data_IF_046429738334
#
_entry.id   IF_046429738334
#
_cell.length_a   1.000
_cell.length_b   1.000
_cell.length_c   1.000
_cell.angle_alpha   90.00
_cell.angle_beta   90.00
_cell.angle_gamma   90.00
#
_symmetry.space_group_name_H-M   'P 1'
#
loop_
_entity.id
_entity.type
_entity.pdbx_description
1 polymer ?
#
# COMPACT_ATOMS: atom_id res chain seq x y z
N UNK A 1 -10.06 -9.96 -1.82
CA UNK A 1 -9.98 -8.82 -2.70
C UNK A 1 -8.91 -9.04 -3.78
N UNK A 2 -7.56 -9.21 -3.68
CA UNK A 2 -6.55 -9.74 -4.84
C UNK A 2 -7.28 -10.76 -5.04
N UNK A 3 -7.07 -11.92 -5.13
CA UNK A 3 -7.99 -13.26 -5.19
C UNK A 3 -8.86 -13.08 -6.11
N UNK A 4 -9.77 -12.56 -5.82
CA UNK A 4 -11.05 -12.21 -6.73
C UNK A 4 -11.27 -11.72 -7.84
N UNK A 5 -10.44 -10.08 -7.58
CA UNK A 5 -10.55 -8.98 -9.02
C UNK A 5 -9.56 -9.21 -9.69
N UNK A 6 -8.32 -9.62 -8.99
CA UNK A 6 -7.26 -10.13 -10.24
C UNK A 6 -7.37 -10.15 -11.80
N UNK A 7 -8.04 -10.73 -12.25
CA UNK A 7 -8.24 -11.08 -13.60
C UNK A 7 -9.13 -9.48 -14.44
N UNK A 8 -9.77 -8.50 -13.36
CA UNK A 8 -10.31 -7.64 -13.61
C UNK A 8 -9.71 -6.05 -13.22
N UNK A 9 -8.89 -6.48 -12.82
CA UNK A 9 -7.97 -5.10 -12.26
C UNK A 9 -6.75 -5.37 -11.62
N UNK A 10 -5.98 -4.31 -12.01
CA UNK A 10 -4.65 -4.15 -11.70
C UNK A 10 -4.47 -4.14 -9.93
N UNK A 11 -3.92 -4.68 -9.36
CA UNK A 11 -3.21 -4.37 -7.62
C UNK A 11 -2.20 -4.23 -7.77
N UNK A 12 -1.71 -3.18 -7.01
CA UNK A 12 -0.09 -2.07 -6.80
C UNK A 12 -0.07 -2.27 -5.54
N UNK A 13 0.85 -2.62 -4.47
CA UNK A 13 1.26 -1.87 -3.31
C UNK A 13 2.51 -1.03 -3.53
N UNK A 14 2.64 0.22 -3.31
CA UNK A 14 3.17 0.81 -3.59
C UNK A 14 4.00 1.15 -2.07
N UNK A 15 5.18 0.54 -1.99
CA UNK A 15 6.16 1.02 -0.93
C UNK A 15 6.75 2.47 -1.04
N UNK A 16 6.39 3.05 0.27
CA UNK A 16 6.71 4.82 0.45
C UNK A 16 7.60 4.41 1.93
N UNK A 17 8.38 5.87 2.15
CA UNK A 17 8.85 6.29 3.15
C UNK A 17 8.51 5.48 4.75
N UNK A 18 9.47 5.31 5.45
CA UNK A 18 8.89 4.22 6.56
C UNK A 18 8.52 5.58 7.32
N UNK A 19 7.02 4.96 8.06
CA UNK A 19 6.23 5.55 9.56
C UNK A 19 6.82 5.97 10.39
N UNK A 20 7.90 4.53 11.42
CA UNK A 20 7.94 4.33 12.19
C UNK A 20 9.89 3.69 12.11
N UNK A 21 10.70 4.39 11.76
CA UNK A 21 12.35 4.11 11.63
C UNK A 21 12.93 4.31 12.96
N UNK A 22 14.21 3.41 12.97
CA UNK A 22 14.62 3.38 14.32
C UNK A 22 15.82 4.64 14.72
N UNK A 23 16.00 5.29 13.50
CA UNK A 23 16.29 6.71 13.58
C UNK A 23 15.51 7.49 14.01
N UNK A 24 14.43 7.66 13.73
CA UNK A 24 13.19 8.63 14.09
C UNK A 24 12.23 8.23 15.06
N UNK A 25 10.85 8.62 15.19
CA UNK A 25 9.70 8.10 15.95
C UNK A 25 9.29 6.87 15.83
N UNK A 26 10.24 5.78 16.45
CA UNK A 26 9.68 4.37 16.78
C UNK A 26 8.68 4.14 17.94
N UNK A 27 7.79 3.00 17.16
CA UNK A 27 6.51 2.62 18.12
C UNK A 27 6.87 0.82 18.58
N UNK A 28 6.45 1.26 20.26
CA UNK A 28 6.86 -0.11 20.89
C UNK A 28 6.23 -1.45 20.08
N UNK A 29 5.36 -1.68 19.29
CA UNK A 29 4.74 -2.78 18.77
C UNK A 29 5.87 -2.88 17.90
N UNK A 30 6.27 -2.41 17.01
CA UNK A 30 7.63 -2.95 16.03
C UNK A 30 8.63 -3.23 17.21
N UNK A 31 9.19 -2.58 17.56
CA UNK A 31 10.31 -3.27 18.51
C UNK A 31 10.37 -4.46 19.26
N UNK A 32 8.93 -4.64 19.81
CA UNK A 32 8.16 -6.02 20.22
C UNK A 32 8.60 -7.16 19.01
N UNK A 33 7.60 -6.78 17.76
CA UNK A 33 7.78 -7.61 16.82
C UNK A 33 9.70 -8.22 15.79
N UNK A 34 10.04 -6.73 16.02
CA UNK A 34 11.64 -7.01 15.95
C UNK A 34 11.33 -6.41 14.17
N UNK A 35 10.71 -5.29 13.89
CA UNK A 35 10.68 -4.42 13.00
C UNK A 35 11.41 -2.96 13.14
N UNK A 36 12.85 -3.92 12.71
CA UNK A 36 13.64 -2.53 13.54
C UNK A 36 14.33 -1.84 12.10
N UNK A 37 13.96 -0.92 11.26
CA UNK A 37 13.94 -0.45 9.93
C UNK A 37 14.60 0.94 10.33
N UNK A 38 15.70 1.52 9.51
CA UNK A 38 16.26 3.04 9.68
C UNK A 38 15.47 3.09 8.12
N UNK A 39 15.41 4.25 8.30
CA UNK A 39 14.66 5.13 7.13
C UNK A 39 15.81 5.27 5.71
N UNK A 40 15.13 4.70 4.92
CA UNK A 40 16.43 4.52 3.89
C UNK A 40 16.85 5.70 3.25
N UNK A 41 18.47 5.81 3.27
CA UNK A 41 18.87 7.22 2.38
C UNK A 41 18.86 7.07 0.66
N UNK A 42 19.28 6.00 0.50
CA UNK A 42 19.40 5.26 -1.54
C UNK A 42 17.74 5.03 -1.49
N UNK A 43 18.14 4.35 -2.84
CA UNK A 43 16.91 3.76 -3.58
C UNK A 43 17.36 2.07 -3.55
N UNK A 44 18.84 1.98 -3.26
CA UNK A 44 19.30 0.68 -3.07
C UNK A 44 18.61 0.21 -1.12
N UNK A 45 18.89 1.24 -0.95
CA UNK A 45 18.37 0.83 0.65
C UNK A 45 16.74 0.40 0.88
N UNK A 46 15.90 1.73 0.12
CA UNK A 46 14.44 1.05 0.05
C UNK A 46 14.02 0.31 -0.68
N UNK A 47 14.46 -0.07 -1.60
CA UNK A 47 13.99 -1.60 -2.37
C UNK A 47 14.59 -2.30 -1.69
N UNK A 48 15.47 -2.50 -1.10
CA UNK A 48 16.16 -3.88 0.55
C UNK A 48 15.12 -4.03 1.42
N UNK A 49 14.62 -2.73 2.19
CA UNK A 49 13.74 -2.55 3.02
C UNK A 49 12.15 -3.26 2.34
N UNK A 50 11.74 -2.52 1.44
CA UNK A 50 10.47 -2.78 0.51
C UNK A 50 10.44 -4.55 0.30
N UNK A 51 11.55 -5.08 -0.10
CA UNK A 51 11.66 -6.29 -0.47
C UNK A 51 11.69 -7.37 1.11
N UNK A 52 12.42 -6.66 1.90
CA UNK A 52 11.92 -7.74 3.57
C UNK A 52 10.09 -7.29 3.65
N UNK A 53 9.80 -6.20 3.91
CA UNK A 53 8.85 -5.86 3.92
C UNK A 53 7.68 -6.58 3.30
N UNK A 54 7.46 -6.55 2.05
CA UNK A 54 6.77 -7.71 1.33
C UNK A 54 6.89 -8.94 1.25
N UNK A 55 8.04 -9.28 2.11
CA UNK A 55 8.11 -10.80 1.95
C UNK A 55 7.36 -11.21 3.67
N UNK A 56 7.89 -9.97 4.91
CA UNK A 56 7.64 -10.94 6.01
C UNK A 56 6.21 -10.40 6.28
N UNK A 57 5.40 -9.75 5.65
CA UNK A 57 3.92 -9.57 5.06
C UNK A 57 3.36 -10.54 4.10
N UNK A 58 4.01 -11.10 3.54
CA UNK A 58 3.53 -12.36 2.78
C UNK A 58 2.76 -11.49 1.27
N UNK A 59 2.89 -10.27 1.01
CA UNK A 59 2.38 -9.83 0.11
C UNK A 59 2.69 -10.52 -1.27
N UNK A 60 0.89 -10.67 -1.85
CA UNK A 60 1.06 -11.44 -3.11
C UNK A 60 0.61 -10.30 -4.11
N UNK A 61 1.18 -9.00 -4.12
CA UNK A 61 0.76 -8.27 -5.29
C UNK A 61 1.65 -8.04 -5.35
N UNK A 62 2.39 -7.25 -6.94
CA UNK A 62 3.27 -6.39 -7.32
C UNK A 62 3.81 -5.61 -6.39
N UNK A 63 4.88 -5.66 -6.14
CA UNK A 63 6.00 -4.60 -5.04
C UNK A 63 5.83 -3.43 -5.85
N UNK A 64 5.56 -2.14 -6.18
CA UNK A 64 6.70 -1.41 -6.55
C UNK A 64 7.30 -0.19 -5.31
N UNK A 65 8.06 0.31 -5.48
CA UNK A 65 8.72 1.40 -4.44
C UNK A 65 8.94 2.75 -5.04
N UNK A 66 8.25 3.53 -4.13
CA UNK A 66 8.51 5.09 -4.29
C UNK A 66 9.84 5.88 -4.85
N UNK A 67 10.03 6.42 -5.32
CA UNK A 67 11.09 7.27 -5.60
C UNK A 67 11.92 7.75 -3.84
N UNK A 68 12.77 7.78 -4.04
CA UNK A 68 13.55 9.27 -3.31
C UNK A 68 13.09 10.31 -2.77
N UNK A 69 12.74 10.99 -4.06
CA UNK A 69 11.43 12.15 -4.36
C UNK A 69 10.65 11.88 -3.60
N UNK A 70 10.08 11.15 -3.06
CA UNK A 70 8.96 10.99 -2.49
C UNK A 70 7.45 11.15 -3.47
N UNK A 71 7.66 11.33 -4.76
CA UNK A 71 6.64 11.60 -5.72
C UNK A 71 5.07 11.20 -5.46
N UNK A 72 5.27 9.61 -5.63
CA UNK A 72 3.73 8.96 -5.26
C UNK A 72 3.46 9.03 -3.45
N UNK A 73 3.91 9.23 -2.84
CA UNK A 73 3.80 9.61 -1.63
C UNK A 73 3.16 10.79 -1.43
N UNK A 74 3.69 11.88 -1.91
CA UNK A 74 3.37 13.27 -2.34
C UNK A 74 1.68 13.44 -3.05
N UNK A 75 2.12 12.60 -3.93
CA UNK A 75 1.07 13.44 -5.16
C UNK A 75 -0.25 12.45 -4.35
N UNK A 76 -0.70 11.22 -3.59
CA UNK A 76 -1.48 10.59 -3.21
C UNK A 76 -1.22 10.72 -1.34
N UNK A 77 -0.75 11.67 -1.00
CA UNK A 77 -0.52 12.19 0.29
C UNK A 77 -1.09 10.40 1.20
N UNK A 78 0.08 9.57 0.91
CA UNK A 78 -0.07 8.14 1.49
C UNK A 78 0.23 7.89 2.54
N UNK A 79 1.10 8.82 3.05
CA UNK A 79 1.73 8.46 4.69
C UNK A 79 0.75 8.26 5.85
N UNK A 80 0.49 7.66 6.61
CA UNK A 80 1.41 6.88 6.71
C UNK A 80 1.05 5.09 6.04
N UNK A 81 -0.28 4.53 5.93
CA UNK A 81 -0.40 4.18 4.39
C UNK A 81 -2.06 4.53 3.90
N UNK A 82 -2.05 4.15 2.98
CA UNK A 82 -3.62 4.46 1.96
C UNK A 82 -3.97 3.59 1.03
N UNK A 83 -5.09 3.45 0.74
CA UNK A 83 -6.00 2.60 -0.22
C UNK A 83 -6.43 3.81 -1.28
N UNK A 84 -5.92 3.44 -2.53
CA UNK A 84 -6.89 4.34 -3.70
C UNK A 84 -7.32 3.14 -4.47
N UNK A 85 -8.68 3.39 -5.29
CA UNK A 85 -8.85 2.74 -6.65
C UNK A 85 -8.55 3.97 -7.51
N UNK A 86 -8.16 3.91 -8.65
CA UNK A 86 -8.38 4.28 -9.76
C UNK A 86 -9.11 3.98 -10.91
N UNK A 87 -9.86 4.60 -11.59
CA UNK A 87 -11.19 3.96 -12.50
C UNK A 87 -9.96 3.71 -13.60
N UNK A 88 -10.96 3.49 -14.87
CA UNK A 88 -10.78 2.98 -16.52
C UNK A 88 -10.45 4.36 -16.91
N UNK A 89 -11.08 5.35 -16.42
CA UNK A 89 -10.70 7.03 -17.69
C UNK A 89 -9.78 7.75 -16.75
N UNK A 90 -8.54 6.80 -15.53
CA UNK A 90 -8.00 7.34 -14.42
C UNK A 90 -8.04 8.23 -13.44
N UNK A 91 -9.64 8.28 -13.15
CA UNK A 91 -9.96 9.28 -11.95
C UNK A 91 -9.66 8.77 -10.70
N UNK A 92 -9.55 9.26 -9.69
CA UNK A 92 -9.99 8.69 -7.95
C UNK A 92 -11.26 7.87 -8.06
N UNK A 93 -11.60 7.13 -8.08
CA UNK A 93 -12.80 6.57 -7.45
C UNK A 93 -13.19 6.07 -6.46
N UNK A 94 -11.91 5.77 -5.24
CA UNK A 94 -11.80 5.71 -4.30
C UNK A 94 -10.99 6.72 -3.65
N UNK A 95 -10.73 7.36 -2.40
CA UNK A 95 -10.01 7.71 -1.85
C UNK A 95 -9.89 7.33 -0.20
N UNK A 96 -8.96 6.24 0.08
CA UNK A 96 -9.11 6.32 1.76
C UNK A 96 -8.79 7.35 2.54
N UNK A 97 -9.21 6.46 3.56
CA UNK A 97 -8.73 7.95 4.80
C UNK A 97 -7.28 7.26 5.00
N UNK A 98 -6.59 8.26 5.99
CA UNK A 98 -4.87 7.98 6.26
C UNK A 98 -5.09 7.02 7.52
N UNK A 99 -3.97 5.87 7.17
CA UNK A 99 -3.51 4.69 8.39
C UNK A 99 -3.14 5.20 9.58
N UNK A 100 -2.95 4.68 10.54
CA UNK A 100 -3.41 3.25 10.94
C UNK A 100 -5.21 3.32 11.02
N UNK A 101 -5.62 4.22 11.08
CA UNK A 101 -7.22 4.23 11.59
C UNK A 101 -8.01 4.56 10.54
N UNK A 102 -7.66 4.50 9.24
CA UNK A 102 -8.38 4.71 7.94
C UNK A 102 -8.28 3.51 7.00
N UNK A 103 -6.99 2.80 7.25
CA UNK A 103 -7.13 1.84 6.55
C UNK A 103 -7.89 0.52 6.60
N UNK A 104 -8.30 0.23 7.60
CA UNK A 104 -9.65 -1.04 7.54
C UNK A 104 -10.67 -0.78 6.71
N UNK A 105 -11.23 0.62 7.03
CA UNK A 105 -12.07 1.07 6.73
C UNK A 105 -12.42 1.58 4.66
N UNK A 106 -11.22 2.08 4.35
CA UNK A 106 -10.71 1.93 3.16
C UNK A 106 -10.74 0.61 2.45
N UNK A 107 -10.18 -0.34 3.03
CA UNK A 107 -10.57 -1.62 2.48
C UNK A 107 -11.97 -2.25 2.23
N UNK A 108 -12.69 -1.88 2.94
CA UNK A 108 -14.21 -1.95 2.71
C UNK A 108 -14.63 -1.27 1.88
N UNK A 109 -14.20 -0.01 1.53
CA UNK A 109 -14.99 0.53 0.73
C UNK A 109 -14.30 0.53 -0.54
N UNK A 110 -12.72 -0.41 -0.81
CA UNK A 110 -12.25 -0.23 -1.86
C UNK A 110 -13.03 -1.80 -2.64
N UNK A 111 -13.08 -2.88 -1.74
CA UNK A 111 -13.99 -3.70 -2.23
C UNK A 111 -15.02 -3.44 -2.75
N UNK A 112 -16.34 -2.59 -2.09
CA UNK A 112 -17.69 -2.18 -2.17
C UNK A 112 -17.60 -2.05 -3.51
N UNK A 113 -16.41 -0.65 -3.83
CA UNK A 113 -16.80 -0.16 -5.35
C UNK A 113 -16.17 -1.29 -6.68
N UNK A 114 -15.21 -2.12 -5.94
CA UNK A 114 -14.79 -3.44 -7.01
C UNK A 114 -15.66 -4.10 -7.24
N UNK A 115 -16.92 -4.55 -6.13
CA UNK A 115 -18.30 -5.37 -6.26
C UNK A 115 -19.24 -4.72 -7.54
N UNK A 116 -19.55 -3.39 -7.43
CA UNK A 116 -20.30 -2.42 -7.58
C UNK A 116 -20.15 -2.58 -9.25
N UNK A 117 -18.64 -2.43 -9.77
CA UNK A 117 -18.21 -2.23 -10.68
C UNK A 117 -17.69 -3.21 -12.10
N UNK A 118 -17.12 -4.10 -11.07
CA UNK A 118 -16.46 -5.27 -11.84
C UNK A 118 -17.32 -6.58 -11.22
N UNK A 119 -18.59 -6.44 -10.68
CA UNK A 119 -19.57 -7.89 -10.33
C UNK A 119 -20.02 -8.14 -11.25
N UNK A 120 -19.56 -8.33 -12.61
CA UNK A 120 -20.43 -9.10 -13.26
C UNK A 120 -20.05 -10.22 -13.60
N UNK A 121 -20.97 -11.45 -13.75
CA UNK A 121 -20.75 -12.83 -13.75
C UNK A 121 -19.29 -13.04 -13.99
N UNK A 122 -18.27 -14.48 -12.86
CA UNK A 122 -17.83 -14.97 -13.47
C UNK A 122 -18.18 -15.80 -15.11
N UNK A 123 -17.36 -15.65 -15.87
CA UNK A 123 -17.01 -16.57 -17.34
C UNK A 123 -17.69 -18.12 -17.06
N UNK A 124 -18.90 -18.96 -17.79
CA UNK A 124 -18.77 -20.07 -17.31
C UNK A 124 -17.22 -20.89 -17.53
#
# INVERSE_FOLDING_TARGET
MYDQFKDKAEFFMVYIKEAHPTDGWQVPQNERQGVLVKDPKTIEERNKVAAQACAMLKIKLPCLVDGMDDAANKAYAAWPDRIYVVDREGKIAVMGGPGPGGFPPSVTTARTWLEQNLGGAAKP
#
